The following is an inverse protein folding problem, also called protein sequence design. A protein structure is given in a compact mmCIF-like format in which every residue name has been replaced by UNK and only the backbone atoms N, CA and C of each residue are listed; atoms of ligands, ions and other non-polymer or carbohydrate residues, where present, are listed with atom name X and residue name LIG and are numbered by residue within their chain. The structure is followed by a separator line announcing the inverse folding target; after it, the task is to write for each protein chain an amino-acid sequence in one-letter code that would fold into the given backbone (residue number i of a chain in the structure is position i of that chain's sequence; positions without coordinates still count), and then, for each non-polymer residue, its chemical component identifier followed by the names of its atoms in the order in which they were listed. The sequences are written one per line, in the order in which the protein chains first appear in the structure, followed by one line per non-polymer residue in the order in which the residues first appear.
data_IF_717185202759
#
_entry.id   IF_717185202759
#
_cell.length_a   1.000
_cell.length_b   1.000
_cell.length_c   1.000
_cell.angle_alpha   90.00
_cell.angle_beta   90.00
_cell.angle_gamma   90.00
#
_symmetry.space_group_name_H-M   'P 1'
#
loop_
_entity.id
_entity.type
_entity.pdbx_description
1 polymer ?
#
# COMPACT_ATOMS: atom_id res chain seq x y z
N UNK A 1 -14.80 -32.10 10.00
CA UNK A 1 -15.51 -30.69 9.22
C UNK A 1 -15.19 -29.35 10.20
N UNK A 2 -15.76 -29.21 11.73
CA UNK A 2 -15.49 -28.24 12.51
C UNK A 2 -14.38 -27.41 12.19
N UNK A 3 -13.16 -28.22 12.77
CA UNK A 3 -11.66 -27.64 12.93
C UNK A 3 -11.00 -27.15 11.46
N UNK A 4 -11.49 -27.68 10.21
CA UNK A 4 -11.26 -27.56 9.17
C UNK A 4 -11.58 -25.81 8.58
N UNK A 5 -13.27 -25.93 8.79
CA UNK A 5 -14.01 -24.49 8.99
C UNK A 5 -13.31 -23.80 10.05
N UNK A 6 -13.83 -24.52 11.14
CA UNK A 6 -13.23 -22.93 11.89
C UNK A 6 -11.59 -22.48 11.84
N UNK A 7 -10.99 -23.23 11.76
CA UNK A 7 -9.46 -22.54 11.18
C UNK A 7 -9.27 -21.68 9.87
N UNK A 8 -9.76 -22.23 8.78
CA UNK A 8 -10.44 -21.40 7.63
C UNK A 8 -10.77 -20.40 7.68
N UNK A 9 -11.74 -19.93 8.57
CA UNK A 9 -12.43 -18.66 9.13
C UNK A 9 -11.36 -18.02 9.89
N UNK A 10 -10.79 -17.96 10.56
CA UNK A 10 -9.87 -17.31 11.55
C UNK A 10 -8.87 -16.92 10.52
N UNK A 11 -8.32 -17.73 10.30
CA UNK A 11 -6.84 -17.38 8.87
C UNK A 11 -7.55 -16.01 8.10
N UNK A 12 -8.74 -16.60 7.14
CA UNK A 12 -9.57 -15.32 6.89
C UNK A 12 -9.71 -14.21 7.29
N UNK A 13 -10.21 -13.92 7.90
CA UNK A 13 -10.74 -12.61 8.95
C UNK A 13 -9.58 -12.04 9.72
N UNK A 14 -8.34 -13.09 10.09
CA UNK A 14 -6.82 -12.59 10.53
C UNK A 14 -6.25 -12.10 8.84
N UNK A 15 -6.30 -12.85 7.69
CA UNK A 15 -5.27 -12.17 6.95
C UNK A 15 -6.30 -10.77 5.85
N UNK A 16 -7.12 -11.00 5.29
CA UNK A 16 -8.66 -10.23 5.38
C UNK A 16 -8.29 -8.86 6.20
N UNK A 17 -7.99 -8.68 7.25
CA UNK A 17 -7.79 -7.47 8.56
C UNK A 17 -6.34 -7.20 8.03
N UNK A 18 -5.28 -8.24 8.52
CA UNK A 18 -3.90 -7.67 8.36
C UNK A 18 -3.85 -6.91 6.93
N UNK A 19 -4.42 -7.53 5.91
CA UNK A 19 -3.94 -6.85 4.27
C UNK A 19 -5.43 -5.53 4.79
N UNK A 20 -6.46 -5.26 4.80
CA UNK A 20 -6.63 -3.80 4.96
C UNK A 20 -5.99 -2.95 5.56
N UNK A 21 -5.78 -2.74 6.81
CA UNK A 21 -4.30 -2.51 7.91
C UNK A 21 -3.27 -1.99 7.11
N UNK A 22 -2.76 -2.88 6.15
CA UNK A 22 -2.02 -2.45 5.59
C UNK A 22 -1.88 -1.42 4.56
N UNK A 23 -3.11 -1.55 3.99
CA UNK A 23 -3.12 -0.60 2.72
C UNK A 23 -3.79 0.64 3.44
N UNK A 24 -4.08 0.28 4.69
CA UNK A 24 -4.26 2.05 5.35
C UNK A 24 -3.40 2.45 5.95
N UNK A 25 -2.46 1.89 6.44
CA UNK A 25 -1.22 2.60 6.97
C UNK A 25 -0.87 2.87 5.64
N UNK A 26 -0.48 2.47 4.75
CA UNK A 26 0.23 2.41 3.00
C UNK A 26 -0.30 3.91 2.72
N UNK A 27 -1.66 4.15 2.65
CA UNK A 27 -2.56 5.69 2.46
C UNK A 27 -1.81 6.49 3.27
N UNK A 28 -2.21 6.38 4.44
CA UNK A 28 -1.72 7.28 5.59
C UNK A 28 -0.19 7.74 5.21
N UNK A 29 0.63 6.81 5.25
CA UNK A 29 2.25 6.83 5.13
C UNK A 29 2.29 8.08 3.79
N UNK A 30 1.50 7.59 2.46
CA UNK A 30 1.71 8.84 1.58
C UNK A 30 1.47 9.88 1.49
N UNK A 31 0.57 9.89 2.60
CA UNK A 31 -0.18 11.52 2.55
C UNK A 31 -1.83 11.10 2.09
N UNK A 32 -3.29 11.78 2.61
CA UNK A 32 -4.03 11.16 2.86
C UNK A 32 -5.16 12.29 1.65
N UNK A 33 -4.25 13.20 1.20
CA UNK A 33 -4.47 14.02 0.18
C UNK A 33 -4.36 14.47 -1.38
N UNK A 34 -3.31 13.25 -1.62
CA UNK A 34 -2.34 13.25 -2.81
C UNK A 34 -2.74 12.48 -4.25
N UNK A 35 -3.04 13.14 -4.93
CA UNK A 35 -3.54 13.27 -5.68
C UNK A 35 -1.84 12.95 -7.19
N UNK A 36 -2.08 12.01 -7.73
CA UNK A 36 -0.47 11.20 -8.79
C UNK A 36 -1.35 11.33 -10.44
N UNK A 37 -0.56 13.00 -11.05
CA UNK A 37 -0.56 12.70 -12.20
C UNK A 37 0.45 12.30 -13.31
N UNK A 38 -0.07 10.91 -14.27
CA UNK A 38 0.87 10.68 -14.93
C UNK A 38 0.52 10.42 -16.19
N UNK A 39 1.42 10.43 -17.19
CA UNK A 39 1.51 10.48 -18.44
C UNK A 39 0.58 8.57 -19.09
N UNK A 40 0.01 8.97 -20.14
CA UNK A 40 -1.04 7.88 -20.16
C UNK A 40 -2.11 7.63 -19.71
N UNK A 41 -2.86 6.97 -20.80
CA UNK A 41 -4.39 6.66 -20.38
C UNK A 41 -4.49 5.33 -19.34
N UNK A 42 -3.48 4.64 -19.29
CA UNK A 42 -3.73 3.46 -17.83
C UNK A 42 -2.36 3.41 -17.31
N UNK A 43 -2.96 2.85 -15.94
CA UNK A 43 -1.84 2.38 -15.26
C UNK A 43 -1.75 0.94 -15.26
N UNK A 44 -0.77 0.82 -15.85
CA UNK A 44 0.10 -0.42 -15.71
C UNK A 44 1.11 -0.65 -16.63
N UNK A 45 2.10 -1.49 -16.64
CA UNK A 45 3.36 -1.93 -17.74
C UNK A 45 2.46 -1.59 -19.16
N UNK A 46 3.49 -0.67 -19.46
CA UNK A 46 3.00 -0.33 -20.89
C UNK A 46 1.92 0.43 -21.55
N UNK A 47 1.43 1.09 -19.91
CA UNK A 47 -0.06 2.34 -20.02
C UNK A 47 0.67 3.92 -20.25
N UNK A 48 1.68 3.88 -20.22
CA UNK A 48 2.45 5.58 -21.08
C UNK A 48 3.07 5.08 -22.50
N UNK A 49 2.89 3.86 -23.52
CA UNK A 49 3.71 4.03 -24.59
C UNK A 49 2.77 5.32 -25.63
N UNK A 50 4.44 5.94 -25.61
CA UNK A 50 3.75 7.35 -27.06
C UNK A 50 2.61 8.82 -26.37
N UNK A 51 2.38 8.35 -25.02
CA UNK A 51 2.30 9.69 -24.29
C UNK A 51 3.63 10.98 -23.90
N UNK A 52 3.18 11.92 -24.30
CA UNK A 52 4.01 13.04 -23.80
C UNK A 52 4.29 13.25 -22.37
N UNK A 53 5.53 12.97 -22.32
CA UNK A 53 5.77 13.42 -20.32
C UNK A 53 5.49 15.06 -19.73
N UNK A 54 5.29 15.33 -18.89
CA UNK A 54 5.15 16.25 -18.71
C UNK A 54 6.34 17.33 -18.34
N UNK A 55 6.21 18.51 -17.96
CA UNK A 55 7.42 19.53 -17.73
C UNK A 55 7.23 20.27 -16.39
N UNK A 56 8.38 20.57 -16.09
CA UNK A 56 8.08 21.53 -14.51
C UNK A 56 7.37 22.62 -14.93
N UNK A 57 7.17 23.40 -16.16
CA UNK A 57 6.44 24.49 -16.21
C UNK A 57 4.54 23.69 -16.03
N UNK A 58 4.47 22.49 -15.98
CA UNK A 58 3.01 22.08 -15.50
C UNK A 58 2.97 21.87 -14.40
N UNK A 59 3.81 22.04 -13.49
CA UNK A 59 4.06 21.57 -12.44
C UNK A 59 4.14 23.21 -11.59
N UNK A 60 4.26 24.23 -12.56
CA UNK A 60 4.11 25.79 -11.65
C UNK A 60 2.58 26.16 -12.38
N UNK A 61 2.13 25.49 -12.79
CA UNK A 61 0.92 26.18 -13.75
C UNK A 61 -0.07 25.29 -12.59
N UNK A 62 -0.34 24.03 -12.75
CA UNK A 62 -0.97 23.13 -11.60
C UNK A 62 -0.63 24.37 -10.05
N UNK A 63 0.06 24.32 -9.51
CA UNK A 63 0.62 25.28 -8.38
C UNK A 63 -0.21 26.68 -8.05
N UNK A 64 0.31 27.02 -9.17
CA UNK A 64 -0.31 28.78 -9.70
C UNK A 64 -2.04 28.94 -9.72
N UNK A 65 -2.55 28.29 -10.69
CA UNK A 65 -4.01 28.32 -11.11
C UNK A 65 -5.14 27.55 -10.62
N UNK A 66 -5.06 26.89 -9.60
CA UNK A 66 -5.77 25.99 -9.18
C UNK A 66 -5.65 26.04 -7.50
N UNK A 67 -6.89 26.40 -7.01
CA UNK A 67 -7.15 26.62 -5.91
C UNK A 67 -7.17 25.25 -4.80
N UNK A 68 -6.96 25.41 -3.98
CA UNK A 68 -7.02 24.27 -2.78
C UNK A 68 -5.91 23.38 -2.47
N UNK A 69 -4.64 23.73 -3.46
CA UNK A 69 -2.99 23.14 -3.58
C UNK A 69 -2.27 22.89 -2.07
N UNK A 70 -1.99 22.32 -1.73
CA UNK A 70 -0.57 22.56 -0.65
C UNK A 70 0.81 22.68 -1.43
N UNK A 71 0.71 21.74 -2.33
CA UNK A 71 2.06 21.65 -3.13
C UNK A 71 2.12 21.00 -3.95
N UNK A 72 2.86 20.79 -4.93
CA UNK A 72 3.15 20.11 -6.32
C UNK A 72 4.47 19.93 -6.52
N UNK A 73 4.86 18.44 -7.07
CA UNK A 73 6.06 18.41 -6.90
C UNK A 73 6.39 17.88 -8.49
N UNK A 74 7.27 18.24 -8.98
CA UNK A 74 7.35 17.60 -10.67
C UNK A 74 8.90 16.38 -9.85
N UNK A 75 8.25 14.85 -10.74
CA UNK A 75 8.97 14.08 -9.93
C UNK A 75 9.25 13.14 -11.51
N UNK A 76 10.49 13.14 -11.44
CA UNK A 76 11.78 12.10 -12.52
C UNK A 76 12.11 11.24 -11.50
N UNK A 77 12.22 9.97 -12.57
CA UNK A 77 12.64 8.74 -11.74
C UNK A 77 14.06 8.04 -13.28
N UNK A 78 15.20 7.22 -12.03
CA UNK A 78 16.03 6.81 -13.06
C UNK A 78 16.59 5.56 -11.82
N UNK A 79 16.42 4.40 -11.93
CA UNK A 79 17.06 3.45 -11.60
C UNK A 79 18.65 3.49 -11.80
N UNK A 80 19.61 3.27 -10.88
CA UNK A 80 20.95 3.97 -11.48
C UNK A 80 21.51 2.69 -9.83
N UNK A 81 22.78 2.54 -9.91
CA UNK A 81 23.86 2.00 -9.42
C UNK A 81 24.27 3.14 -8.71
N UNK A 82 23.99 3.20 -6.85
CA UNK A 82 24.94 4.28 -6.12
C UNK A 82 26.28 3.53 -5.89
N UNK A 83 27.27 4.28 -5.38
CA UNK A 83 28.58 3.74 -4.93
C UNK A 83 29.08 4.68 -3.86
N UNK A 84 29.43 4.56 -2.36
CA UNK A 84 30.03 5.02 -1.82
C UNK A 84 31.00 3.95 -0.64
N UNK A 85 31.97 4.27 -0.09
CA UNK A 85 32.58 3.48 0.88
C UNK A 85 33.27 2.05 0.15
N UNK A 86 33.43 2.46 -1.17
CA UNK A 86 34.01 0.96 -2.14
C UNK A 86 32.92 0.15 -2.13
N UNK A 87 31.72 0.10 -1.96
CA UNK A 87 30.88 -0.35 -1.63
C UNK A 87 29.62 -0.06 -3.10
N UNK A 88 28.70 -0.81 -3.45
CA UNK A 88 27.73 -0.59 -4.31
C UNK A 88 26.53 -0.88 -4.64
N UNK A 89 25.40 -0.15 -4.48
CA UNK A 89 23.88 -0.65 -4.45
C UNK A 89 22.84 0.20 -5.32
N UNK A 90 22.01 -0.91 -6.06
CA UNK A 90 21.43 -0.29 -6.48
C UNK A 90 19.93 0.24 -6.66
N UNK A 91 19.98 1.82 -6.27
CA UNK A 91 18.22 2.60 -6.01
C UNK A 91 17.42 3.22 -7.13
N UNK A 92 16.37 3.73 -6.33
CA UNK A 92 15.62 4.62 -7.55
C UNK A 92 16.20 5.74 -7.03
N UNK A 93 16.79 6.22 -7.82
CA UNK A 93 16.91 8.05 -8.15
C UNK A 93 15.85 8.67 -8.77
N UNK A 94 15.47 9.35 -7.71
CA UNK A 94 14.12 10.43 -7.70
C UNK A 94 14.76 12.02 -8.08
N UNK A 95 14.80 12.53 -9.24
CA UNK A 95 14.72 13.96 -9.09
C UNK A 95 13.36 14.76 -8.68
N UNK A 96 13.87 15.86 -7.37
CA UNK A 96 12.49 16.93 -7.69
C UNK A 96 13.18 18.00 -6.72
N UNK A 97 11.60 18.37 -6.01
CA UNK A 97 11.99 20.05 -5.88
C UNK A 97 11.69 19.20 -4.06
N UNK A 98 11.75 20.58 -2.85
CA UNK A 98 11.36 20.17 -1.37
C UNK A 98 9.95 20.07 -1.56
N UNK A 99 9.12 19.97 -2.52
CA UNK A 99 7.58 20.35 -2.13
C UNK A 99 7.48 18.43 -2.34
N UNK A 100 8.03 17.92 -3.03
CA UNK A 100 7.90 16.18 -2.90
C UNK A 100 7.87 15.58 -1.39
N UNK A 101 8.82 16.23 -0.25
CA UNK A 101 8.67 15.54 0.99
C UNK A 101 7.43 15.96 1.18
N UNK A 102 7.34 17.32 1.06
CA UNK A 102 5.34 17.55 1.86
C UNK A 102 4.41 16.63 1.20
N UNK A 103 4.53 16.26 -0.49
CA UNK A 103 3.52 15.84 -1.18
C UNK A 103 3.69 14.24 -0.31
N UNK A 104 4.86 13.78 -0.09
CA UNK A 104 5.33 12.16 -0.17
C UNK A 104 4.88 11.79 1.75
N UNK A 105 4.71 13.48 2.66
CA UNK A 105 4.90 13.42 4.13
C UNK A 105 6.33 12.81 4.81
N UNK A 106 7.02 13.18 3.93
CA UNK A 106 8.75 12.87 4.30
C UNK A 106 9.27 13.75 5.16
N UNK A 107 9.49 12.88 6.42
CA UNK A 107 10.77 13.85 6.97
C UNK A 107 12.23 13.71 7.34
N UNK A 108 12.59 14.83 7.30
CA UNK A 108 13.82 14.74 7.62
C UNK A 108 14.76 13.91 8.99
N UNK A 109 15.65 12.88 9.50
CA UNK A 109 15.88 12.66 10.35
C UNK A 109 17.11 13.23 10.81
N UNK A 110 17.99 13.28 9.48
CA UNK A 110 19.41 13.99 9.63
C UNK A 110 19.75 15.11 8.63
N UNK A 111 20.36 15.74 9.01
CA UNK A 111 20.87 17.09 8.21
C UNK A 111 19.79 18.36 7.31
N UNK A 112 19.53 18.47 6.45
CA UNK A 112 18.82 19.65 5.48
C UNK A 112 18.27 19.05 4.35
N UNK A 113 17.29 19.92 4.09
CA UNK A 113 16.47 20.34 2.70
C UNK A 113 17.46 21.24 1.75
N UNK A 114 17.04 20.73 0.33
CA UNK A 114 17.90 21.38 -0.60
C UNK A 114 17.40 22.47 -0.36
N UNK A 115 18.56 23.91 -0.44
CA UNK A 115 18.43 25.24 -0.57
C UNK A 115 18.16 25.43 -1.77
N UNK A 116 16.47 26.81 -2.36
CA UNK A 116 16.48 27.07 -3.74
C UNK A 116 17.56 27.41 -4.33
N UNK A 117 18.76 27.99 -3.92
CA UNK A 117 20.11 28.20 -4.97
C UNK A 117 20.39 27.14 -5.71
N UNK A 118 20.86 25.70 -4.52
CA UNK A 118 20.63 24.28 -5.02
C UNK A 118 19.68 23.38 -6.02
N UNK A 119 18.17 23.51 -6.05
CA UNK A 119 17.50 23.69 -6.75
C UNK A 119 17.89 24.47 -8.08
N UNK A 120 17.62 25.46 -8.14
CA UNK A 120 17.65 26.46 -9.04
C UNK A 120 19.28 26.16 -9.84
N UNK A 121 20.60 25.80 -9.39
CA UNK A 121 21.35 25.61 -9.99
C UNK A 121 21.83 24.02 -10.72
N UNK A 122 21.01 23.30 -10.36
CA UNK A 122 20.78 21.64 -9.95
C UNK A 122 22.55 21.41 -9.65
N UNK A 123 22.66 21.88 -8.39
CA UNK A 123 23.80 21.10 -7.37
C UNK A 123 23.89 20.27 -7.22
N UNK A 124 25.13 19.34 -7.26
CA UNK A 124 25.08 18.25 -6.81
C UNK A 124 25.07 17.16 -5.83
N UNK A 125 24.32 17.47 -4.83
CA UNK A 125 24.00 17.25 -3.91
C UNK A 125 22.65 16.07 -3.50
N UNK A 126 22.41 15.30 -2.35
CA UNK A 126 21.28 14.45 -2.59
C UNK A 126 20.93 14.40 -1.20
N UNK A 127 19.90 13.68 -0.90
CA UNK A 127 19.31 13.46 0.29
C UNK A 127 19.35 11.65 0.00
N UNK A 128 19.23 11.04 1.11
CA UNK A 128 19.21 9.49 0.91
C UNK A 128 18.00 8.49 1.94
N UNK A 129 17.46 7.66 1.88
CA UNK A 129 16.73 6.64 2.78
C UNK A 129 17.38 6.05 3.34
N UNK A 130 16.79 5.38 4.27
CA UNK A 130 17.55 4.80 5.66
C UNK A 130 18.35 3.49 5.07
N UNK A 131 17.22 3.01 3.60
CA UNK A 131 17.74 1.93 3.04
C UNK A 131 19.50 1.72 2.44
N UNK A 132 19.45 2.76 1.84
CA UNK A 132 20.48 2.81 1.26
C UNK A 132 21.77 3.86 2.15
N UNK A 133 21.74 4.46 3.36
CA UNK A 133 22.77 4.33 4.04
C UNK A 133 23.13 3.00 4.98
N UNK A 134 21.99 2.44 5.14
CA UNK A 134 22.42 0.99 5.76
C UNK A 134 23.79 0.33 4.59
N UNK A 135 23.49 0.29 3.54
CA UNK A 135 23.99 -0.37 2.63
C UNK A 135 25.39 -0.07 2.15
N UNK A 136 25.18 1.37 2.38
CA UNK A 136 26.99 2.01 1.65
C UNK A 136 27.43 2.42 2.98
N UNK A 137 26.70 2.47 3.62
CA UNK A 137 27.60 3.76 5.01
C UNK A 137 27.67 2.62 6.14
N UNK A 138 26.49 1.84 6.44
CA UNK A 138 26.65 0.66 7.85
C UNK A 138 26.44 1.75 9.11
N UNK A 139 27.29 1.72 9.93
CA UNK A 139 27.13 2.39 10.90
C UNK A 139 27.89 3.82 11.22
N UNK A 140 28.74 3.93 9.69
CA UNK A 140 28.66 5.89 9.70
C UNK A 140 28.33 6.92 8.76
N UNK A 141 28.46 7.97 10.02
CA UNK A 141 27.37 8.99 9.58
C UNK A 141 28.03 9.43 8.04
N UNK A 142 26.48 9.24 7.34
CA UNK A 142 26.24 9.43 5.90
C UNK A 142 26.23 10.85 5.30
N UNK A 143 25.59 11.88 6.46
CA UNK A 143 25.59 13.28 6.19
C UNK A 143 26.76 14.10 5.60
N UNK A 144 27.39 14.77 4.55
CA UNK A 144 28.63 15.29 4.23
C UNK A 144 29.41 14.19 3.73
N UNK A 145 29.24 13.16 3.43
CA UNK A 145 29.95 11.88 2.97
C UNK A 145 29.64 12.15 0.97
N UNK A 146 30.34 11.79 -0.19
CA UNK A 146 30.51 11.77 -1.00
C UNK A 146 29.63 10.29 -1.49
N UNK A 147 28.41 10.27 -2.23
CA UNK A 147 27.58 9.31 -2.98
C UNK A 147 27.73 9.25 -4.54
N UNK A 148 28.17 8.79 -5.64
CA UNK A 148 28.25 8.75 -6.92
C UNK A 148 27.16 7.36 -7.16
N UNK A 149 26.24 8.69 -8.26
CA UNK A 149 25.23 8.58 -8.76
C UNK A 149 25.71 8.09 -10.10
N UNK A 150 25.77 6.83 -10.68
CA UNK A 150 26.29 6.72 -12.28
C UNK A 150 27.73 7.45 -12.70
N UNK A 151 27.49 8.59 -13.19
CA UNK A 151 29.02 9.22 -13.07
C UNK A 151 29.09 10.60 -12.56
N UNK A 152 27.77 10.87 -11.51
CA UNK A 152 27.86 12.12 -10.78
C UNK A 152 28.21 11.99 -9.83
N UNK A 153 28.89 12.34 -8.83
CA UNK A 153 28.96 12.75 -7.31
C UNK A 153 28.47 14.07 -7.05
N UNK A 154 27.99 13.53 -5.67
CA UNK A 154 26.77 14.42 -5.03
C UNK A 154 26.90 14.17 -3.30
N UNK A 155 26.82 15.57 -2.91
CA UNK A 155 27.11 15.02 -1.49
C UNK A 155 25.79 15.19 -0.20
N UNK A 156 25.66 14.24 0.18
CA UNK A 156 24.78 13.73 0.81
C UNK A 156 24.54 14.49 1.97
N UNK A 157 23.25 15.54 1.72
CA UNK A 157 22.94 16.47 2.42
C UNK A 157 21.86 16.63 3.76
N UNK A 158 21.24 15.39 3.38
CA UNK A 158 20.72 14.85 4.68
C UNK A 158 19.96 13.19 4.78
N UNK A 159 19.40 12.77 5.42
CA UNK A 159 19.39 11.32 5.27
C UNK A 159 17.55 11.36 5.76
N UNK A 160 16.49 10.53 5.22
CA UNK A 160 15.28 10.78 5.28
C UNK A 160 14.89 9.77 6.33
N UNK A 161 13.94 10.26 7.38
CA UNK A 161 13.39 9.01 8.28
C UNK A 161 13.03 7.98 7.42
N UNK A 162 13.36 7.04 8.16
CA UNK A 162 12.41 5.87 7.61
C UNK A 162 10.88 5.77 7.84
N UNK A 163 10.51 5.19 6.78
CA UNK A 163 9.15 4.80 6.30
C UNK A 163 8.58 3.12 6.35
N UNK A 164 10.10 2.08 6.01
CA UNK A 164 10.02 0.93 5.97
C UNK A 164 8.80 0.69 4.61
N UNK A 165 8.82 -0.82 5.12
CA UNK A 165 8.27 -1.08 3.90
C UNK A 165 6.89 -1.10 3.46
N UNK A 166 6.21 -0.61 2.06
CA UNK A 166 5.29 -0.35 1.61
C UNK A 166 4.03 -1.11 1.50
N UNK A 167 2.94 -1.34 1.22
CA UNK A 167 2.06 -2.30 1.54
C UNK A 167 2.14 -3.57 1.03
N UNK A 168 2.73 -3.45 -0.61
CA UNK A 168 3.03 -4.17 -1.60
C UNK A 168 4.20 -5.02 -1.10
N UNK A 169 4.98 -4.46 -0.01
CA UNK A 169 6.68 -5.54 0.25
C UNK A 169 7.36 -4.23 -0.50
N UNK A 170 7.35 -3.84 -1.51
CA UNK A 170 8.59 -2.26 -1.67
C UNK A 170 9.04 -2.02 -0.61
N UNK A 171 10.16 -1.79 -0.81
CA UNK A 171 10.96 -0.69 -0.14
C UNK A 171 11.14 1.01 0.14
N UNK A 172 10.42 1.47 0.63
CA UNK A 172 10.37 3.03 0.60
C UNK A 172 11.39 3.49 0.47
N UNK A 173 12.48 2.93 1.49
CA UNK A 173 14.14 3.44 1.99
C UNK A 173 14.73 3.25 0.90
N UNK A 174 14.61 2.83 0.03
CA UNK A 174 15.27 2.58 -1.18
C UNK A 174 15.71 3.47 -1.79
N UNK A 175 16.36 4.89 -1.92
CA UNK A 175 15.95 6.18 -2.57
C UNK A 175 17.14 6.88 -2.16
N UNK A 176 17.60 7.75 -3.57
CA UNK A 176 18.44 9.30 -3.64
C UNK A 176 17.46 9.89 -4.22
N UNK A 177 17.21 10.89 -3.25
CA UNK A 177 16.62 12.33 -3.94
C UNK A 177 17.11 12.98 -4.25
N UNK A 178 17.27 14.02 -5.26
CA UNK A 178 18.51 14.96 -5.91
C UNK A 178 17.74 15.88 -6.38
N UNK A 179 17.97 17.13 -6.60
CA UNK A 179 17.45 18.36 -7.42
C UNK A 179 16.71 17.68 -8.71
N UNK A 180 15.82 17.99 -9.14
CA UNK A 180 15.23 17.70 -10.46
C UNK A 180 16.18 17.61 -11.86
N UNK A 181 16.84 19.42 -11.84
CA UNK A 181 17.36 19.76 -12.88
C UNK A 181 18.93 18.93 -12.81
N UNK A 182 19.36 18.10 -11.80
CA UNK A 182 20.86 17.57 -11.36
C UNK A 182 20.25 16.24 -12.08
N UNK A 183 19.13 15.66 -11.95
CA UNK A 183 19.01 14.19 -12.42
C UNK A 183 18.77 14.18 -13.92
N UNK A 184 18.25 15.39 -14.52
CA UNK A 184 17.64 15.69 -15.68
C UNK A 184 18.70 15.75 -16.43
N UNK A 185 19.87 16.80 -15.86
CA UNK A 185 21.12 17.08 -16.71
C UNK A 185 22.23 16.33 -16.79
N UNK A 186 22.42 15.40 -15.78
CA UNK A 186 23.57 15.09 -15.68
C UNK A 186 23.05 13.14 -15.40
N UNK A 187 22.41 12.55 -15.19
CA UNK A 187 21.79 11.33 -15.23
C UNK A 187 21.25 10.80 -16.40
N UNK A 188 19.91 11.42 -16.69
CA UNK A 188 19.00 10.61 -17.56
C UNK A 188 19.46 11.60 -19.11
N UNK A 189 19.46 12.69 -18.93
CA UNK A 189 19.57 13.53 -20.20
C UNK A 189 18.46 14.13 -20.77
N UNK A 190 17.86 14.46 -20.23
CA UNK A 190 16.36 14.59 -20.70
C UNK A 190 15.59 15.51 -19.75
N UNK A 191 14.36 16.51 -20.31
CA UNK A 191 13.86 17.49 -19.17
C UNK A 191 12.42 16.55 -18.56
N UNK A 192 12.30 15.08 -18.99
CA UNK A 192 11.24 14.41 -18.90
C UNK A 192 10.84 14.45 -17.16
N UNK A 193 8.99 14.67 -16.93
CA UNK A 193 8.80 14.73 -15.58
C UNK A 193 7.99 13.25 -15.76
N UNK A 194 7.86 12.28 -15.09
CA UNK A 194 7.28 10.97 -15.12
C UNK A 194 6.31 11.40 -14.16
N UNK A 195 5.88 12.15 -13.66
CA UNK A 195 4.98 11.87 -12.43
C UNK A 195 5.29 13.42 -11.92
N UNK A 196 3.30 14.20 -12.03
CA UNK A 196 3.35 14.96 -10.72
C UNK A 196 2.55 14.74 -9.94
N UNK A 197 3.47 15.07 -8.61
CA UNK A 197 2.88 14.99 -7.41
C UNK A 197 1.74 16.49 -6.68
N UNK A 198 0.73 15.83 -6.38
CA UNK A 198 -0.09 16.98 -6.05
C UNK A 198 -0.63 16.91 -4.87
N UNK A 199 -0.34 17.42 -3.88
CA UNK A 199 -0.80 17.48 -2.09
C UNK A 199 -2.04 18.78 -2.26
N UNK A 200 -3.27 18.10 -1.66
CA UNK A 200 -4.30 19.18 -1.59
C UNK A 200 -4.45 19.29 0.09
N UNK A 201 -5.45 20.76 -0.12
CA UNK A 201 -5.91 21.01 1.63
C UNK A 201 -6.70 19.98 1.94
N UNK A 202 -6.32 19.82 3.48
CA UNK A 202 -7.41 19.16 4.33
C UNK A 202 -8.84 19.92 4.37
N UNK A 203 -9.75 18.99 3.40
CA UNK A 203 -11.15 19.08 3.19
C UNK A 203 -11.72 19.99 1.76
N UNK A 204 -10.40 19.79 0.85
CA UNK A 204 -10.77 20.50 -0.82
C UNK A 204 -10.99 19.18 -1.36
N UNK A 205 -12.19 19.38 -1.92
CA UNK A 205 -13.02 18.52 -2.83
C UNK A 205 -11.75 17.80 -4.23
N UNK A 206 -11.90 16.61 -3.84
CA UNK A 206 -10.44 15.81 -4.80
C UNK A 206 -11.22 15.85 -6.01
N UNK A 207 -12.36 15.60 -6.10
CA UNK A 207 -13.51 15.62 -7.61
C UNK A 207 -13.11 17.06 -8.94
N UNK A 208 -13.24 18.06 -7.62
CA UNK A 208 -13.73 19.46 -8.13
C UNK A 208 -11.36 19.83 -8.61
N UNK A 209 -10.42 19.43 -7.46
CA UNK A 209 -8.87 19.23 -7.79
C UNK A 209 -8.95 18.31 -9.14
N UNK A 210 -9.70 17.49 -9.70
CA UNK A 210 -9.07 16.66 -10.39
C UNK A 210 -9.57 16.74 -11.58
N UNK A 211 -11.20 17.64 -11.81
CA UNK A 211 -11.53 18.46 -13.24
C UNK A 211 -10.83 19.52 -13.47
N UNK A 212 -10.63 20.27 -12.42
CA UNK A 212 -9.88 21.54 -12.64
C UNK A 212 -8.41 21.30 -13.63
N UNK A 213 -7.19 20.18 -12.82
CA UNK A 213 -6.24 19.67 -13.19
C UNK A 213 -6.26 19.27 -14.59
N UNK A 214 -7.41 18.24 -15.19
CA UNK A 214 -7.66 17.68 -16.07
C UNK A 214 -8.17 19.12 -16.99
N UNK A 215 -8.75 20.11 -16.70
CA UNK A 215 -9.11 21.10 -17.65
C UNK A 215 -7.90 21.39 -18.48
N UNK A 216 -6.79 22.49 -16.91
CA UNK A 216 -5.50 22.82 -17.12
C UNK A 216 -4.70 22.31 -18.46
N UNK A 217 -4.35 21.13 -18.05
CA UNK A 217 -3.44 19.77 -18.54
C UNK A 217 -4.11 20.06 -20.37
N UNK A 218 -5.42 19.35 -20.27
CA UNK A 218 -5.99 19.50 -21.86
C UNK A 218 -5.53 20.62 -22.50
N UNK A 219 -5.74 22.21 -21.74
CA UNK A 219 -5.21 23.11 -22.70
C UNK A 219 -3.86 23.08 -22.31
N UNK A 220 -3.03 23.19 -21.88
CA UNK A 220 -1.56 22.88 -22.25
C UNK A 220 -1.07 22.32 -23.25
N UNK A 221 -2.04 21.31 -23.05
CA UNK A 221 -0.96 19.83 -24.16
C UNK A 221 -2.15 20.32 -25.23
N UNK A 222 -2.73 20.98 -25.74
CA UNK A 222 -3.50 21.70 -26.77
C UNK A 222 -4.64 20.63 -27.78
N UNK A 223 -5.07 19.75 -26.39
CA UNK A 223 -6.18 18.23 -27.01
C UNK A 223 -7.33 19.30 -27.34
N UNK A 224 -7.62 18.52 -28.15
CA UNK A 224 -8.90 19.12 -28.60
C UNK A 224 -10.06 18.27 -27.72
N UNK A 225 -11.46 18.74 -27.62
CA UNK A 225 -12.58 18.69 -26.98
C UNK A 225 -13.25 16.91 -26.98
N UNK A 226 -12.44 16.05 -28.77
CA UNK A 226 -13.03 14.98 -28.98
C UNK A 226 -11.57 14.07 -28.74
N UNK A 227 -10.47 15.18 -28.52
CA UNK A 227 -9.66 13.89 -27.66
C UNK A 227 -9.44 13.30 -26.65
N UNK A 228 -8.87 11.82 -26.32
CA UNK A 228 -8.96 11.31 -25.00
C UNK A 228 -7.82 11.70 -24.37
N UNK A 229 -8.24 12.01 -23.75
CA UNK A 229 -6.35 11.98 -22.13
C UNK A 229 -5.49 11.14 -22.45
N UNK A 230 -4.56 12.23 -22.95
CA UNK A 230 -3.22 11.24 -22.80
C UNK A 230 -2.43 11.53 -21.66
N UNK A 231 -2.72 12.21 -20.45
CA UNK A 231 -2.63 11.59 -18.89
C UNK A 231 -4.13 10.68 -18.36
N UNK A 232 -3.42 10.51 -16.85
CA UNK A 232 -4.36 9.95 -16.02
C UNK A 232 -4.14 10.61 -14.48
N UNK A 233 -5.21 11.44 -13.94
CA UNK A 233 -4.85 11.60 -12.58
C UNK A 233 -5.90 10.74 -11.18
N UNK A 234 -4.67 10.29 -10.60
CA UNK A 234 -4.85 9.36 -9.58
C UNK A 234 -5.36 9.82 -8.02
N UNK A 235 -5.97 9.49 -7.78
CA UNK A 235 -6.82 9.82 -6.61
C UNK A 235 -5.91 8.58 -5.47
N UNK A 236 -5.04 9.25 -4.52
CA UNK A 236 -4.39 7.97 -4.06
C UNK A 236 -5.55 7.36 -2.60
N UNK A 237 -6.18 8.03 -2.51
CA UNK A 237 -7.42 8.09 -1.60
C UNK A 237 -8.49 7.31 -1.99
N UNK A 238 -9.08 7.56 -3.17
CA UNK A 238 -9.77 6.72 -3.78
C UNK A 238 -9.63 5.18 -4.55
N UNK A 239 -8.21 5.15 -4.84
CA UNK A 239 -7.52 4.21 -4.63
C UNK A 239 -7.51 2.91 -3.94
N UNK A 240 -7.47 3.41 -2.99
CA UNK A 240 -7.34 3.09 -1.13
C UNK A 240 -8.34 2.40 -0.72
N UNK A 241 -9.50 3.23 -0.83
CA UNK A 241 -11.15 2.98 -0.79
C UNK A 241 -11.56 1.69 -1.32
N UNK A 242 -11.11 1.74 -3.15
CA UNK A 242 -11.60 0.51 -3.77
C UNK A 242 -10.77 -0.47 -3.63
N UNK A 243 -9.48 -0.57 -3.24
CA UNK A 243 -8.51 -1.79 -2.66
C UNK A 243 -9.11 -2.33 -1.24
N UNK A 244 -9.65 -1.22 -0.36
CA UNK A 244 -10.32 -1.97 0.83
C UNK A 244 -11.65 -2.50 0.43
N UNK A 245 -12.38 -1.91 -0.25
CA UNK A 245 -13.36 -2.40 -0.99
C UNK A 245 -13.70 -3.83 -1.17
N UNK A 246 -12.72 -4.16 -2.32
CA UNK A 246 -12.30 -5.31 -2.61
C UNK A 246 -11.62 -6.18 -1.69
N UNK A 247 -11.02 -5.56 -1.00
CA UNK A 247 -10.77 -6.97 -0.11
C UNK A 247 -11.70 -7.21 0.90
N UNK A 248 -12.56 -6.23 1.65
CA UNK A 248 -13.65 -6.40 2.09
C UNK A 248 -14.78 -7.64 1.32
N UNK A 249 -15.48 -7.47 -0.12
CA UNK A 249 -15.98 -8.39 -0.87
C UNK A 249 -15.30 -10.14 -0.69
N UNK A 250 -14.10 -9.90 -0.78
CA UNK A 250 -13.25 -11.00 -0.69
C UNK A 250 -13.43 -11.35 1.21
N UNK A 251 -13.18 -10.88 2.18
CA UNK A 251 -13.36 -11.30 3.31
C UNK A 251 -14.97 -12.06 3.23
N UNK A 252 -15.85 -10.92 2.63
CA UNK A 252 -17.38 -12.09 2.71
C UNK A 252 -17.46 -13.17 1.96
N UNK A 253 -17.11 -13.08 1.03
CA UNK A 253 -17.33 -14.50 -0.10
C UNK A 253 -16.81 -15.68 0.95
N UNK A 254 -15.29 -15.35 1.20
CA UNK A 254 -15.05 -16.42 1.89
C UNK A 254 -15.80 -16.89 3.37
N UNK A 255 -16.41 -15.78 3.85
CA UNK A 255 -16.66 -16.10 5.26
C UNK A 255 -18.64 -16.93 4.76
N UNK A 256 -18.50 -16.52 3.69
CA UNK A 256 -20.57 -17.60 3.46
C UNK A 256 -19.60 -19.07 2.98
N UNK A 257 -18.32 -18.95 2.18
CA UNK A 257 -18.09 -20.62 2.28
C UNK A 257 -17.38 -21.33 3.42
N UNK A 258 -17.39 -20.52 4.64
CA UNK A 258 -16.67 -21.08 5.84
C UNK A 258 -17.96 -21.60 6.63
N UNK A 259 -19.17 -20.64 6.13
CA UNK A 259 -20.12 -20.91 6.91
C UNK A 259 -21.06 -21.68 6.44
N UNK A 260 -21.04 -22.46 5.44
CA UNK A 260 -21.17 -23.58 4.20
C UNK A 260 -20.47 -24.50 5.15
N UNK A 261 -19.03 -24.92 5.00
CA UNK A 261 -18.27 -25.40 5.84
C UNK A 261 -19.04 -25.64 7.39
N UNK A 262 -19.32 -25.36 7.86
CA UNK A 262 -19.44 -25.20 9.36
C UNK A 262 -20.77 -25.78 9.37
N UNK A 263 -21.57 -25.53 8.69
CA UNK A 263 -23.18 -26.22 8.57
C UNK A 263 -23.09 -27.67 8.21
N UNK A 264 -22.22 -28.32 7.38
CA UNK A 264 -21.58 -29.52 6.44
C UNK A 264 -20.95 -30.15 8.08
N UNK A 265 -20.08 -29.35 8.42
CA UNK A 265 -19.69 -30.26 9.91
C UNK A 265 -20.55 -30.15 11.16
N UNK A 266 -21.84 -29.65 11.08
CA UNK A 266 -22.62 -29.85 12.19
C UNK A 266 -23.19 -30.90 11.53
N UNK A 267 -24.13 -30.76 10.30
CA UNK A 267 -24.60 -32.09 9.80
C UNK A 267 -23.61 -33.69 10.06
N UNK A 268 -22.12 -33.34 10.41
CA UNK A 268 -21.64 -34.72 10.23
C UNK A 268 -21.47 -34.85 11.67
N UNK A 269 -21.71 -34.17 12.56
CA UNK A 269 -21.96 -34.53 14.13
C UNK A 269 -23.45 -34.64 14.41
N UNK A 270 -24.08 -34.28 13.97
CA UNK A 270 -25.68 -34.67 13.87
C UNK A 270 -25.48 -36.33 13.53
N UNK A 271 -25.21 -36.38 12.59
CA UNK A 271 -24.82 -37.95 11.88
C UNK A 271 -24.38 -38.66 12.68
N UNK A 272 -23.35 -38.81 13.54
CA UNK A 272 -22.33 -39.21 14.64
C UNK A 272 -23.06 -39.45 15.32
N UNK A 273 -23.96 -38.56 16.10
CA UNK A 273 -25.00 -38.32 17.31
C UNK A 273 -26.01 -39.41 16.97
N UNK A 274 -26.70 -39.03 15.74
CA UNK A 274 -28.01 -40.12 15.37
C UNK A 274 -27.63 -41.77 15.95
N UNK A 275 -26.47 -41.94 15.08
CA UNK A 275 -25.95 -43.60 14.95
C UNK A 275 -25.70 -43.63 16.41
N UNK A 276 -24.69 -43.06 17.15
CA UNK A 276 -24.33 -43.29 18.88
C UNK A 276 -26.07 -43.33 19.48
N UNK A 277 -26.93 -42.76 19.38
CA UNK A 277 -28.30 -43.15 20.20
C UNK A 277 -28.82 -44.19 19.69
N UNK A 278 -28.89 -44.22 18.52
CA UNK A 278 -29.26 -45.77 18.03
C UNK A 278 -28.79 -46.90 18.39
N UNK A 279 -27.40 -46.86 18.22
CA UNK A 279 -26.76 -47.84 19.01
C UNK A 279 -26.91 -48.06 20.83
N UNK A 280 -27.35 -47.29 21.60
CA UNK A 280 -27.15 -47.45 22.36
C UNK A 280 -28.65 -46.97 23.12
N UNK A 281 -29.85 -47.26 22.24
CA UNK A 281 -31.33 -47.72 22.42
C UNK A 281 -31.94 -48.32 23.07
N UNK A 282 -31.02 -49.64 23.77
CA UNK A 282 -31.41 -50.32 24.37
C UNK A 282 -31.00 -49.84 25.92
N UNK A 283 -29.74 -49.30 25.98
CA UNK A 283 -29.78 -48.42 27.23
C UNK A 283 -30.20 -47.34 27.68
N UNK A 284 -30.62 -46.21 26.86
CA UNK A 284 -31.71 -45.40 26.78
C UNK A 284 -32.95 -45.91 27.71
N UNK A 285 -33.66 -46.84 26.85
CA UNK A 285 -34.93 -47.63 27.57
C UNK A 285 -35.06 -48.15 28.96
N UNK A 286 -33.62 -48.72 29.09
CA UNK A 286 -33.28 -49.29 30.34
C UNK A 286 -32.99 -47.72 31.48
N UNK A 287 -32.70 -47.15 31.13
CA UNK A 287 -32.69 -45.63 32.07
C UNK A 287 -33.70 -44.51 32.27
N UNK A 288 -34.97 -44.50 31.22
CA UNK A 288 -36.05 -44.42 30.98
C UNK A 288 -37.53 -45.54 32.05
N UNK A 289 -37.12 -46.65 32.15
CA UNK A 289 -37.67 -47.80 32.48
C UNK A 289 -37.50 -47.84 34.40
N UNK A 290 -36.17 -47.35 34.99
CA UNK A 290 -35.71 -46.83 35.97
C UNK A 290 -36.50 -45.72 36.42
N UNK A 291 -36.91 -45.02 35.50
CA UNK A 291 -37.77 -43.65 36.22
C UNK A 291 -36.77 -42.23 35.80
N UNK A 292 -35.44 -42.26 35.07
CA UNK A 292 -34.82 -41.40 34.58
C UNK A 292 -35.93 -40.16 33.46
N UNK A 293 -35.53 -38.61 33.70
CA UNK A 293 -36.68 -38.59 32.68
C UNK A 293 -36.05 -37.89 31.33
N UNK A 294 -36.72 -37.85 30.45
CA UNK A 294 -36.15 -37.56 28.89
C UNK A 294 -35.73 -36.62 29.02
N UNK A 295 -35.73 -35.21 29.66
CA UNK A 295 -34.90 -34.22 29.74
C UNK A 295 -33.68 -34.65 29.76
N UNK A 296 -33.23 -35.19 30.95
CA UNK A 296 -31.83 -36.07 31.36
C UNK A 296 -30.66 -36.45 30.36
N UNK A 297 -31.67 -37.54 29.63
CA UNK A 297 -31.18 -38.42 28.90
C UNK A 297 -31.01 -37.33 27.90
N UNK A 298 -31.70 -36.41 26.90
CA UNK A 298 -31.50 -35.40 25.70
C UNK A 298 -30.28 -34.50 26.17
N UNK A 299 -30.07 -33.90 27.62
CA UNK A 299 -29.42 -33.11 28.06
C UNK A 299 -27.61 -33.49 27.95
N UNK A 300 -27.76 -34.81 28.23
CA UNK A 300 -26.59 -35.95 27.91
C UNK A 300 -25.95 -35.45 26.61
N UNK A 301 -26.72 -36.59 25.83
CA UNK A 301 -26.09 -36.18 24.68
C UNK A 301 -25.93 -35.01 23.47
N UNK A 302 -26.98 -33.82 24.69
CA UNK A 302 -26.59 -32.28 23.98
C UNK A 302 -24.92 -31.99 24.44
N UNK A 303 -25.27 -32.18 25.61
CA UNK A 303 -23.80 -31.94 26.17
C UNK A 303 -22.35 -32.63 25.61
N UNK A 304 -22.68 -33.94 24.98
CA UNK A 304 -21.52 -34.40 24.46
C UNK A 304 -21.16 -33.62 23.00
N UNK A 305 -22.42 -33.92 22.26
CA UNK A 305 -22.43 -33.21 21.40
C UNK A 305 -21.27 -31.30 20.74
N UNK A 306 -22.14 -30.90 22.18
CA UNK A 306 -21.15 -29.32 22.60
C UNK A 306 -19.40 -29.60 22.73
N UNK A 307 -19.74 -30.80 23.65
CA UNK A 307 -18.35 -30.93 23.88
C UNK A 307 -17.37 -31.68 22.98
N UNK A 308 -17.69 -32.13 21.96
CA UNK A 308 -17.39 -32.60 20.66
C UNK A 308 -16.83 -31.45 19.42
N UNK A 309 -18.00 -30.22 19.48
CA UNK A 309 -17.90 -29.21 18.74
C UNK A 309 -17.00 -27.96 19.27
N UNK A 310 -17.17 -28.25 20.43
CA UNK A 310 -16.24 -27.63 21.30
C UNK A 310 -14.12 -27.64 21.25
N UNK A 311 -14.13 -28.87 21.09
CA UNK A 311 -12.73 -29.65 21.21
C UNK A 311 -12.15 -29.63 19.86
N UNK A 312 -13.32 -29.59 18.94
CA UNK A 312 -12.94 -29.45 17.08
C UNK A 312 -12.45 -27.86 16.97
N UNK A 313 -13.42 -27.08 17.38
CA UNK A 313 -13.58 -25.21 17.51
C UNK A 313 -11.95 -25.32 18.08
N UNK A 314 -11.29 -25.73 19.55
CA UNK A 314 -9.98 -25.27 20.04
C UNK A 314 -8.86 -25.58 19.14
N UNK A 315 -9.14 -26.90 18.85
CA UNK A 315 -8.07 -27.30 17.74
C UNK A 315 -7.96 -26.28 16.34
N UNK A 316 -8.94 -26.11 15.95
CA UNK A 316 -9.56 -25.27 14.92
C UNK A 316 -8.55 -23.91 14.92
N UNK A 317 -8.79 -23.15 15.92
CA UNK A 317 -7.91 -21.87 16.61
C UNK A 317 -6.43 -22.19 17.16
N UNK A 318 -5.97 -23.50 17.12
CA UNK A 318 -4.85 -23.91 17.27
C UNK A 318 -4.09 -23.96 16.16
N UNK A 319 -4.62 -24.07 15.25
CA UNK A 319 -3.99 -24.57 13.91
C UNK A 319 -4.32 -23.47 12.43
N UNK A 320 -4.73 -22.16 13.15
CA UNK A 320 -4.85 -21.12 12.09
C UNK A 320 -4.00 -20.07 12.58
#
# INVERSE_FOLDING_TARGET
GIVIGGSAVITMVTLGNGATLAVQNQISSLGTNLLQVRPGQRMGPGGGGGAAAFKESDAEAIATQIGGIVAVAPEARSGATVVANGRNWTSSVIGSTNAWLLTGNWKLGQGREFSDDELRAGAAVCLIGETVRRELFGTTDAVGAQLRVKQVSCTVIGLLASKGQGAFGNDQDDMVLMPIQTLQRRITGNTRVNTLLVSMNDGADATRVTADITQLLRERRKLAETDEDNFNVLDTKQLGETLSGTTRIMTMLLGAVAAVSLLVGGIGIMNIMLVSVTERTREIGLRLAIGALEREVLLQFLIEAVALSALGGLVGIVLA
#
